data_IF_904038259292
#
_entry.id   IF_904038259292
#
_cell.length_a   1.000
_cell.length_b   1.000
_cell.length_c   1.000
_cell.angle_alpha   90.00
_cell.angle_beta   90.00
_cell.angle_gamma   90.00
#
_symmetry.space_group_name_H-M   'P 1'
#
loop_
_entity.id
_entity.type
_entity.pdbx_description
1 polymer ?
#
# COMPACT_ATOMS: atom_id res chain seq x y z
N UNK A 1 10.79 -11.27 22.16
CA UNK A 1 11.26 -9.91 21.89
C UNK A 1 10.46 -9.39 21.29
N UNK A 2 9.34 -8.12 21.28
CA UNK A 2 8.53 -7.20 20.29
C UNK A 2 9.26 -7.03 18.80
N UNK A 3 8.74 -7.22 17.80
CA UNK A 3 9.35 -6.91 16.78
C UNK A 3 9.36 -5.21 16.92
N UNK A 4 10.09 -4.99 16.12
CA UNK A 4 10.74 -3.32 16.08
C UNK A 4 9.18 -2.74 15.15
N UNK A 5 8.22 -1.68 15.98
CA UNK A 5 7.36 -0.67 15.00
C UNK A 5 8.26 0.08 13.47
N UNK A 6 7.83 -0.39 12.68
CA UNK A 6 7.85 -0.02 11.84
C UNK A 6 7.58 1.23 11.27
N UNK A 7 7.90 2.30 11.08
CA UNK A 7 7.31 3.80 10.53
C UNK A 7 7.55 3.96 8.95
N UNK A 8 6.29 3.63 8.14
CA UNK A 8 6.29 4.30 7.30
C UNK A 8 5.00 5.61 6.76
N UNK A 9 5.84 6.58 6.32
CA UNK A 9 5.72 7.53 5.88
C UNK A 9 5.37 8.11 4.30
N UNK A 10 3.98 8.74 3.87
CA UNK A 10 3.58 9.07 3.04
C UNK A 10 4.46 10.20 1.88
N UNK A 11 4.80 10.00 1.10
CA UNK A 11 5.96 11.47 0.56
C UNK A 11 5.28 11.49 -1.33
N UNK A 12 4.99 12.58 -1.13
CA UNK A 12 4.62 13.46 -2.78
C UNK A 12 5.39 13.86 -3.74
N UNK A 13 6.59 14.26 -2.98
CA UNK A 13 7.92 15.03 -3.30
C UNK A 13 9.39 14.70 -2.78
N UNK A 14 9.93 15.24 -3.78
CA UNK A 14 11.58 14.32 -3.08
C UNK A 14 11.34 15.18 -1.84
N UNK A 15 11.31 16.49 -1.67
CA UNK A 15 11.69 17.40 -0.39
C UNK A 15 10.83 16.39 1.00
N UNK A 16 9.64 16.17 0.43
CA UNK A 16 9.09 15.74 1.94
C UNK A 16 9.55 13.94 2.27
N UNK A 17 10.26 13.02 0.98
CA UNK A 17 10.81 12.20 0.77
C UNK A 17 11.62 12.24 1.82
N UNK A 18 12.98 13.22 1.47
CA UNK A 18 14.01 13.53 2.21
C UNK A 18 13.55 14.00 3.36
N UNK A 19 12.39 14.73 3.82
CA UNK A 19 12.09 15.13 5.26
C UNK A 19 11.69 13.96 5.98
N UNK A 20 10.74 12.92 5.37
CA UNK A 20 10.66 11.95 6.09
C UNK A 20 11.93 10.83 6.72
N UNK A 21 13.07 10.77 5.83
CA UNK A 21 14.12 9.66 6.17
C UNK A 21 14.82 10.63 6.80
N UNK A 22 14.86 11.93 6.97
CA UNK A 22 15.67 12.80 8.21
C UNK A 22 14.73 12.81 9.37
N UNK A 23 13.57 12.52 9.68
CA UNK A 23 12.82 12.38 10.69
C UNK A 23 13.12 11.08 11.25
N UNK A 24 13.54 9.69 10.54
CA UNK A 24 13.62 8.75 11.02
C UNK A 24 12.33 7.57 10.51
N UNK A 25 12.22 7.92 9.33
CA UNK A 25 11.12 7.01 8.97
C UNK A 25 12.16 5.84 8.24
N UNK A 26 11.43 4.33 8.56
CA UNK A 26 12.08 3.55 8.08
C UNK A 26 12.00 2.68 7.12
N UNK A 27 10.81 3.73 6.14
CA UNK A 27 10.43 3.17 4.74
C UNK A 27 9.44 4.45 4.16
N UNK A 28 9.83 4.75 3.14
CA UNK A 28 8.39 5.66 2.22
C UNK A 28 7.64 4.89 1.42
N UNK A 29 6.22 5.24 1.36
CA UNK A 29 5.19 4.94 0.16
C UNK A 29 5.31 6.43 -0.74
N UNK A 30 6.04 6.12 -1.59
CA UNK A 30 6.07 6.99 -2.65
C UNK A 30 5.06 7.67 -3.48
N UNK A 31 3.98 8.81 -3.29
CA UNK A 31 2.68 8.30 -4.62
C UNK A 31 2.97 9.73 -5.16
N UNK A 32 1.66 10.58 -6.20
CA UNK A 32 1.30 11.66 -6.07
C UNK A 32 -0.21 11.56 -5.94
N UNK A 33 -0.46 13.24 -5.60
CA UNK A 33 -1.70 13.88 -5.64
C UNK A 33 -2.03 13.08 -4.33
N UNK A 34 -1.63 12.74 -2.82
CA UNK A 34 -1.88 12.94 -1.87
C UNK A 34 -3.00 13.19 -1.21
N UNK A 35 -3.87 14.59 -1.83
CA UNK A 35 -4.87 15.22 -1.27
C UNK A 35 -6.11 13.93 -1.65
N UNK A 36 -5.74 13.53 -2.72
CA UNK A 36 -6.76 12.69 -3.45
C UNK A 36 -6.55 11.01 -3.38
N UNK A 37 -5.40 11.01 -2.12
CA UNK A 37 -6.24 9.36 -1.64
C UNK A 37 -4.41 8.66 -2.19
N UNK A 38 -3.54 9.47 -3.40
CA UNK A 38 -2.34 8.61 -3.61
C UNK A 38 -2.89 8.27 -5.68
N UNK A 39 -1.62 8.37 -6.67
CA UNK A 39 -1.85 7.86 -6.94
C UNK A 39 -0.67 7.41 -7.79
N UNK A 40 -0.28 6.69 -8.69
CA UNK A 40 1.29 6.41 -9.31
C UNK A 40 1.94 7.56 -9.39
N UNK A 41 2.80 7.22 -9.36
CA UNK A 41 4.21 8.42 -9.32
C UNK A 41 4.90 8.61 -10.58
N UNK A 42 5.20 9.98 -10.98
CA UNK A 42 6.04 9.92 -12.68
C UNK A 42 7.04 8.93 -12.22
N UNK A 43 7.30 8.15 -13.17
CA UNK A 43 9.27 8.14 -13.24
C UNK A 43 9.92 8.82 -13.19
N UNK A 44 9.75 9.92 -13.52
CA UNK A 44 11.07 10.66 -13.04
C UNK A 44 11.31 11.38 -11.13
N UNK A 45 9.60 11.01 -10.94
CA UNK A 45 9.58 10.92 -9.24
C UNK A 45 10.28 9.77 -8.39
N UNK A 46 10.52 8.69 -8.80
CA UNK A 46 10.71 7.91 -8.44
C UNK A 46 12.31 7.64 -8.67
N UNK A 47 13.04 8.02 -9.83
CA UNK A 47 13.80 7.84 -10.10
C UNK A 47 14.53 9.08 -9.21
N UNK A 48 14.30 10.19 -9.10
CA UNK A 48 15.05 11.16 -8.10
C UNK A 48 15.18 11.12 -7.18
N UNK A 49 13.85 10.58 -6.41
CA UNK A 49 13.73 9.60 -5.23
C UNK A 49 14.58 8.76 -4.73
N UNK A 50 14.27 7.79 -5.53
CA UNK A 50 15.63 6.89 -5.44
C UNK A 50 16.91 6.74 -5.19
N UNK A 51 17.09 7.75 -6.40
CA UNK A 51 19.08 8.48 -6.06
C UNK A 51 19.12 9.24 -4.91
N UNK A 52 18.41 9.31 -3.86
CA UNK A 52 18.83 10.22 -2.83
C UNK A 52 18.50 10.19 -1.50
N UNK A 53 17.43 8.42 -1.30
CA UNK A 53 17.23 7.89 -0.23
C UNK A 53 17.90 6.57 -0.36
N UNK A 54 18.35 6.30 1.14
CA UNK A 54 18.50 4.56 1.53
C UNK A 54 17.85 4.05 2.24
N UNK A 55 16.53 4.52 2.27
CA UNK A 55 15.27 3.67 2.86
C UNK A 55 14.84 3.30 2.11
N UNK A 56 13.48 2.24 2.36
CA UNK A 56 13.29 1.53 1.09
C UNK A 56 12.04 2.53 0.51
N UNK A 57 11.54 1.99 -0.61
CA UNK A 57 10.31 2.56 -1.03
C UNK A 57 9.87 2.16 -1.82
N UNK A 58 8.49 1.92 -1.48
CA UNK A 58 7.21 1.43 -2.16
C UNK A 58 6.53 2.79 -2.85
N UNK A 59 5.81 2.04 -4.07
CA UNK A 59 5.76 2.91 -5.09
C UNK A 59 3.93 2.52 -5.02
N UNK A 60 3.20 3.67 -5.32
CA UNK A 60 2.32 3.73 -5.00
C UNK A 60 1.81 2.96 -6.76
N UNK A 61 0.82 1.64 -7.16
CA UNK A 61 0.14 1.45 -8.38
C UNK A 61 -1.00 1.49 -7.97
N UNK A 62 -1.49 2.72 -8.53
CA UNK A 62 -2.76 3.79 -8.69
C UNK A 62 -3.13 4.22 -10.34
N UNK A 63 -3.84 4.00 -11.18
CA UNK A 63 -3.38 4.84 -12.28
C UNK A 63 -4.71 5.88 -12.50
N UNK A 64 -5.77 5.99 -11.13
CA UNK A 64 -6.78 6.86 -10.94
C UNK A 64 -7.40 7.15 -9.92
N UNK A 65 -7.81 8.35 -9.93
CA UNK A 65 -9.05 8.58 -8.31
C UNK A 65 -10.25 7.67 -8.48
N UNK A 66 -11.14 7.37 -7.39
CA UNK A 66 -12.30 7.06 -7.78
C UNK A 66 -11.84 5.66 -6.96
N UNK A 67 -12.88 4.87 -7.30
CA UNK A 67 -12.98 3.09 -6.66
C UNK A 67 -11.83 2.41 -6.97
N UNK A 68 -12.15 1.51 -6.86
CA UNK A 68 -10.78 0.25 -7.30
C UNK A 68 -11.37 -0.92 -7.96
N UNK A 69 -12.07 -0.79 -8.50
CA UNK A 69 -12.91 -1.65 -9.55
C UNK A 69 -12.35 -0.97 -10.96
N UNK A 70 -11.05 -1.90 -11.51
CA UNK A 70 -10.23 -1.43 -12.56
C UNK A 70 -10.58 -2.43 -13.89
N UNK A 71 -10.77 -1.53 -14.94
CA UNK A 71 -11.03 -2.40 -16.21
C UNK A 71 -9.92 -3.22 -16.97
N UNK A 72 -10.08 -3.84 -18.15
CA UNK A 72 -8.78 -3.63 -18.40
C UNK A 72 -7.48 -2.57 -19.16
N UNK A 73 -8.00 -1.75 -19.80
CA UNK A 73 -7.08 -0.61 -19.52
C UNK A 73 -6.75 0.01 -18.24
N UNK A 74 -7.38 0.40 -17.61
CA UNK A 74 -6.87 0.57 -16.07
C UNK A 74 -5.11 -0.93 -15.74
N UNK A 75 -5.98 -1.93 -15.82
CA UNK A 75 -4.78 -2.88 -15.03
C UNK A 75 -3.58 -3.08 -16.32
N UNK A 76 -3.82 -2.76 -17.32
CA UNK A 76 -2.62 -2.33 -18.77
C UNK A 76 -1.79 -1.55 -17.78
N UNK A 77 -1.75 -0.04 -17.57
CA UNK A 77 -1.66 0.83 -17.19
C UNK A 77 -0.51 0.59 -15.82
N UNK A 78 -1.48 -0.15 -14.88
CA UNK A 78 -1.05 -0.86 -13.61
C UNK A 78 0.37 -1.46 -14.16
N UNK A 79 -0.15 -3.04 -14.92
CA UNK A 79 1.20 -3.32 -14.94
C UNK A 79 2.36 -2.48 -15.37
N UNK A 80 2.20 -1.73 -16.49
CA UNK A 80 3.22 -1.06 -16.62
C UNK A 80 3.82 -0.28 -15.46
N UNK A 81 3.39 0.27 -14.68
CA UNK A 81 3.32 0.80 -13.33
C UNK A 81 4.64 0.27 -12.88
N UNK A 82 3.82 -1.14 -12.48
CA UNK A 82 4.71 -2.19 -11.85
C UNK A 82 5.61 -2.52 -12.51
N UNK A 83 6.10 -2.78 -13.33
CA UNK A 83 7.17 -3.28 -14.11
C UNK A 83 8.39 -1.72 -13.97
N UNK A 84 7.69 -0.36 -14.37
CA UNK A 84 8.72 0.81 -14.61
C UNK A 84 9.09 0.81 -13.23
N UNK A 85 8.12 0.75 -12.02
CA UNK A 85 8.52 0.88 -10.55
C UNK A 85 10.00 -0.01 -10.22
N UNK A 86 9.62 -1.27 -10.50
CA UNK A 86 10.78 -2.39 -10.15
C UNK A 86 12.17 -2.12 -11.26
N UNK A 87 11.87 -1.43 -12.11
CA UNK A 87 13.15 -1.40 -12.70
C UNK A 87 14.10 0.16 -12.89
N UNK A 88 13.20 0.85 -12.01
CA UNK A 88 13.21 2.31 -11.06
C UNK A 88 13.89 1.98 -9.62
N UNK A 89 14.30 0.90 -9.41
CA UNK A 89 14.67 0.23 -7.96
C UNK A 89 13.99 0.68 -7.11
N UNK A 90 12.30 0.38 -7.20
CA UNK A 90 11.70 0.14 -6.15
C UNK A 90 11.40 -0.92 -5.37
N UNK A 91 11.59 -0.63 -3.46
CA UNK A 91 11.85 -1.74 -3.04
C UNK A 91 10.56 -2.82 -2.63
N UNK A 92 9.24 -1.98 -2.83
CA UNK A 92 7.69 -3.03 -3.00
C UNK A 92 6.90 -1.79 -3.82
N UNK A 93 5.52 -2.37 -4.38
CA UNK A 93 4.88 -1.67 -4.54
C UNK A 93 3.44 -1.34 -3.86
N UNK A 94 2.49 -0.78 -4.00
CA UNK A 94 1.09 -0.34 -2.93
C UNK A 94 -0.03 -0.62 -4.00
N UNK A 95 -1.05 -1.12 -3.96
CA UNK A 95 -1.97 -1.34 -4.83
C UNK A 95 -3.34 -1.82 -3.62
N UNK A 96 -4.62 -1.52 -4.56
CA UNK A 96 -5.64 -2.46 -4.15
C UNK A 96 -6.53 -2.43 -5.26
N UNK A 97 -7.75 -3.59 -5.75
CA UNK A 97 -8.21 -3.96 -6.62
C UNK A 97 -9.68 -4.82 -5.68
N UNK A 98 -10.62 -4.25 -6.33
CA UNK A 98 -12.08 -4.97 -5.79
C UNK A 98 -12.74 -5.14 -6.62
N UNK A 99 -13.89 -5.89 -6.10
CA UNK A 99 -15.21 -6.11 -7.23
C UNK A 99 -15.93 -5.10 -7.29
N UNK A 100 -17.26 -4.76 -8.07
CA UNK A 100 -18.38 -4.35 -7.83
C UNK A 100 -19.01 -4.70 -6.59
N UNK A 101 -18.88 -5.57 -6.27
CA UNK A 101 -19.53 -6.55 -4.81
C UNK A 101 -18.91 -6.30 -4.02
N UNK A 102 -17.74 -5.30 -3.93
CA UNK A 102 -16.81 -5.35 -2.43
C UNK A 102 -15.97 -5.97 -1.90
N UNK A 103 -15.70 -7.24 -3.12
CA UNK A 103 -14.62 -8.71 -2.67
C UNK A 103 -13.67 -8.01 -3.07
N UNK A 104 -12.35 -8.18 -2.78
CA UNK A 104 -11.03 -8.23 -3.04
C UNK A 104 -11.22 -8.95 -4.42
N UNK A 105 -10.64 -8.35 -5.54
CA UNK A 105 -10.77 -8.91 -7.00
C UNK A 105 -9.35 -9.68 -6.87
N UNK A 106 -9.47 -11.45 -6.70
CA UNK A 106 -8.35 -11.99 -6.25
C UNK A 106 -7.50 -12.14 -7.76
N UNK A 107 -7.74 -12.18 -8.92
CA UNK A 107 -7.63 -12.86 -10.06
C UNK A 107 -6.64 -11.73 -10.26
N UNK A 108 -6.99 -10.56 -10.25
CA UNK A 108 -6.12 -9.36 -10.61
C UNK A 108 -5.42 -9.01 -9.57
N UNK A 109 -5.32 -8.90 -8.29
CA UNK A 109 -4.09 -9.37 -7.09
C UNK A 109 -3.18 -10.04 -7.20
N UNK A 110 -3.54 -11.23 -7.80
CA UNK A 110 -2.49 -12.38 -7.99
C UNK A 110 -1.56 -12.04 -8.93
N UNK A 111 -2.49 -12.15 -9.93
CA UNK A 111 -1.61 -11.10 -11.17
C UNK A 111 -0.53 -10.28 -10.96
N UNK A 112 -0.57 -9.39 -10.00
CA UNK A 112 -0.15 -8.01 -9.95
C UNK A 112 1.26 -8.28 -9.39
N UNK A 113 0.61 -9.22 -8.00
CA UNK A 113 2.02 -10.06 -6.76
C UNK A 113 3.03 -10.49 -7.52
N UNK A 114 2.27 -11.94 -8.72
CA UNK A 114 3.48 -12.40 -9.41
C UNK A 114 4.15 -11.18 -10.38
N UNK A 115 3.51 -10.29 -10.98
CA UNK A 115 4.48 -8.85 -12.04
C UNK A 115 5.16 -8.94 -10.80
N UNK A 116 5.26 -8.27 -9.68
CA UNK A 116 5.86 -7.32 -8.94
C UNK A 116 6.23 -8.47 -8.35
N UNK A 117 7.20 -9.41 -8.31
CA UNK A 117 8.25 -10.37 -7.48
C UNK A 117 9.62 -9.98 -8.42
N UNK A 118 10.84 -9.71 -7.40
CA UNK A 118 10.25 -9.78 -6.27
C UNK A 118 10.20 -8.67 -5.23
N UNK A 119 9.77 -7.66 -5.72
CA UNK A 119 9.53 -7.12 -5.03
C UNK A 119 8.22 -6.61 -4.06
N UNK A 120 8.30 -6.22 -2.64
CA UNK A 120 7.19 -6.79 -1.56
C UNK A 120 6.46 -5.75 -2.35
N UNK A 121 4.70 -6.16 -1.45
CA UNK A 121 3.01 -5.82 -2.31
C UNK A 121 2.89 -5.53 -1.04
N UNK A 122 2.12 -4.31 -0.68
CA UNK A 122 1.23 -3.77 0.41
C UNK A 122 0.04 -3.47 -0.34
N UNK A 123 -1.33 -4.45 -0.35
CA UNK A 123 -2.78 -4.36 -0.09
C UNK A 123 -2.98 -2.90 0.82
N UNK A 124 -3.32 -1.64 0.09
CA UNK A 124 -3.49 -0.25 0.29
C UNK A 124 -5.11 0.24 0.73
N UNK A 125 -6.02 1.07 1.64
CA UNK A 125 -7.01 1.68 2.24
C UNK A 125 -7.85 1.07 0.99
N UNK A 126 -7.94 0.80 0.04
CA UNK A 126 -9.41 -0.03 -0.63
C UNK A 126 -9.54 -1.47 0.28
N UNK A 127 -8.87 -2.27 1.45
CA UNK A 127 -9.49 -2.86 2.17
C UNK A 127 -10.19 -2.65 2.91
N UNK A 128 -10.35 -1.36 3.47
CA UNK A 128 -11.24 -1.00 4.35
C UNK A 128 -12.69 -0.78 3.70
N UNK A 129 -12.74 -0.56 2.36
CA UNK A 129 -13.84 -0.08 1.69
C UNK A 129 -14.46 -1.77 0.83
N UNK A 130 -13.69 -3.13 1.39
CA UNK A 130 -14.15 -4.26 1.17
C UNK A 130 -15.25 -4.34 2.08
N UNK A 131 -16.21 -5.14 1.52
CA UNK A 131 -17.35 -5.69 2.32
C UNK A 131 -17.64 -6.57 3.76
N UNK A 132 -15.92 -7.67 3.82
CA UNK A 132 -16.20 -8.25 4.92
C UNK A 132 -14.68 -8.09 5.10
N UNK A 133 -13.84 -7.65 6.06
CA UNK A 133 -12.77 -7.37 5.95
C UNK A 133 -11.79 -8.34 6.69
N UNK A 134 -12.67 -9.62 7.07
CA UNK A 134 -12.18 -10.59 7.73
C UNK A 134 -11.87 -11.80 6.50
N UNK A 135 -12.83 -11.56 5.45
CA UNK A 135 -13.14 -12.32 4.06
C UNK A 135 -11.36 -11.88 3.21
N UNK A 136 -11.68 -10.65 3.22
CA UNK A 136 -10.42 -9.83 1.97
C UNK A 136 -9.30 -10.32 3.06
N UNK A 137 -9.55 -10.23 4.58
CA UNK A 137 -7.50 -10.49 4.60
C UNK A 137 -7.14 -12.28 4.27
N UNK A 138 -8.64 -12.98 4.39
CA UNK A 138 -7.84 -14.29 4.10
C UNK A 138 -7.54 -14.69 2.80
N UNK A 139 -8.47 -13.56 2.01
CA UNK A 139 -8.32 -13.62 0.27
C UNK A 139 -6.64 -12.96 -0.17
N UNK A 140 -6.25 -12.06 0.71
CA UNK A 140 -5.35 -11.36 0.62
C UNK A 140 -4.06 -12.32 1.22
N UNK A 141 -4.38 -13.27 1.76
CA UNK A 141 -3.33 -14.27 2.62
C UNK A 141 -3.01 -15.04 1.54
N UNK A 142 -4.14 -15.79 0.95
CA UNK A 142 -3.97 -16.53 -0.22
C UNK A 142 -3.52 -16.15 -1.73
N UNK A 143 -3.98 -14.82 -1.85
CA UNK A 143 -2.85 -14.27 -2.37
C UNK A 143 -1.57 -14.19 -2.69
N UNK A 144 -0.53 -14.37 -1.44
CA UNK A 144 0.85 -14.21 -1.32
C UNK A 144 1.27 -12.43 -1.12
N UNK A 145 0.26 -12.00 -0.77
CA UNK A 145 0.48 -10.31 -0.53
C UNK A 145 1.15 -10.30 0.92
N UNK A 146 2.50 -9.63 1.05
CA UNK A 146 2.88 -9.36 1.92
C UNK A 146 2.33 -8.54 3.26
N UNK A 147 1.40 -7.34 3.20
CA UNK A 147 1.14 -6.37 3.79
C UNK A 147 -0.05 -6.11 3.46
N UNK A 148 -1.25 -5.78 4.19
CA UNK A 148 -2.45 -5.04 4.57
C UNK A 148 -2.01 -3.48 5.30
N UNK A 149 -2.22 -2.43 4.54
CA UNK A 149 -2.75 -1.12 4.89
C UNK A 149 -4.16 -0.84 5.57
N UNK A 150 -4.37 -0.70 6.40
CA UNK A 150 -6.12 -0.36 6.74
C UNK A 150 -6.20 0.38 8.52
N UNK A 151 -6.84 1.14 8.64
CA UNK A 151 -7.54 1.78 9.27
C UNK A 151 -9.03 1.23 10.65
N UNK A 152 -9.13 -0.12 10.34
CA UNK A 152 -9.82 -1.38 10.95
C UNK A 152 -11.41 -1.17 9.84
N UNK A 153 -11.65 -0.21 8.95
CA UNK A 153 -13.11 0.02 8.15
C UNK A 153 -13.39 1.12 8.75
N UNK A 154 -12.48 2.16 9.17
CA UNK A 154 -12.90 3.28 9.34
C UNK A 154 -11.95 4.89 8.73
N UNK A 155 -12.71 6.37 9.10
CA UNK A 155 -12.32 7.31 8.56
C UNK A 155 -10.76 7.13 9.07
N UNK A 156 -10.48 7.21 10.64
CA UNK A 156 -9.46 6.94 11.17
C UNK A 156 -8.83 6.16 12.31
N UNK A 157 -7.76 5.67 11.84
CA UNK A 157 -6.93 4.26 12.61
C UNK A 157 -7.70 4.23 14.09
N UNK A 158 -7.21 5.28 14.81
CA UNK A 158 -7.41 5.50 16.18
C UNK A 158 -9.23 4.84 16.81
N UNK A 159 -10.06 4.85 15.78
CA UNK A 159 -11.52 4.69 15.61
C UNK A 159 -11.32 2.79 15.27
N UNK A 160 -10.99 2.88 14.53
CA UNK A 160 -10.65 1.56 14.44
C UNK A 160 -9.59 0.48 15.03
N UNK A 161 -9.16 0.70 16.25
CA UNK A 161 -8.10 -0.11 17.03
C UNK A 161 -8.66 -1.52 17.35
N UNK A 162 -9.69 -1.42 17.60
CA UNK A 162 -10.58 -2.86 18.04
C UNK A 162 -10.76 -3.72 16.30
N UNK A 163 -10.93 -3.11 15.27
CA UNK A 163 -10.83 -3.71 14.23
C UNK A 163 -9.40 -4.41 14.09
N UNK A 164 -8.70 -3.81 14.00
CA UNK A 164 -6.98 -3.40 13.44
C UNK A 164 -6.72 -4.95 14.90
N UNK A 165 -6.98 -4.83 15.48
CA UNK A 165 -6.26 -5.56 16.72
C UNK A 165 -6.86 -7.18 16.04
N UNK A 166 -8.07 -7.07 15.93
CA UNK A 166 -8.70 -8.80 15.35
C UNK A 166 -8.55 -9.05 14.40
N UNK A 167 -7.96 -8.09 13.42
CA UNK A 167 -7.13 -8.43 12.26
C UNK A 167 -5.50 -9.31 12.42
N UNK A 168 -5.07 -8.06 12.99
CA UNK A 168 -3.96 -8.70 13.24
C UNK A 168 -3.62 -9.90 14.16
N UNK A 169 -4.40 -10.47 15.21
CA UNK A 169 -4.64 -11.58 15.69
C UNK A 169 -5.18 -12.88 14.70
N UNK A 170 -6.37 -12.40 13.92
CA UNK A 170 -6.43 -13.18 13.01
C UNK A 170 -5.60 -13.48 11.76
N UNK A 171 -4.54 -12.54 11.27
CA UNK A 171 -3.04 -12.88 10.47
C UNK A 171 -2.81 -13.68 11.06
N UNK A 172 -2.19 -13.92 12.09
CA UNK A 172 -1.81 -15.21 12.76
C UNK A 172 0.09 -14.94 12.20
N UNK A 173 0.66 -13.69 12.10
CA UNK A 173 1.67 -13.27 11.08
C UNK A 173 1.76 -14.08 9.78
N UNK A 174 0.85 -14.49 9.43
CA UNK A 174 0.74 -14.90 8.10
C UNK A 174 0.85 -14.11 6.84
N UNK A 175 0.48 -12.62 7.62
CA UNK A 175 0.45 -11.13 6.62
C UNK A 175 0.77 -9.99 7.31
N UNK A 176 1.20 -9.10 7.48
CA UNK A 176 1.66 -7.76 7.85
C UNK A 176 0.44 -7.11 8.11
N UNK A 177 -0.04 -6.57 9.34
CA UNK A 177 -0.89 -5.75 9.45
C UNK A 177 -0.40 -4.25 9.73
N UNK A 178 -0.67 -3.37 9.05
CA UNK A 178 0.33 -1.84 9.12
C UNK A 178 -1.30 -1.46 9.41
N UNK A 179 -1.25 -0.40 10.48
CA UNK A 179 -1.97 0.41 11.09
C UNK A 179 -1.96 1.85 10.57
N UNK A 180 -2.77 2.29 9.53
CA UNK A 180 -3.09 3.70 9.42
C UNK A 180 -4.08 4.44 8.50
N UNK A 181 -3.73 5.69 8.56
CA UNK A 181 -5.48 6.56 8.16
C UNK A 181 -5.25 7.35 9.22
N UNK A 182 -4.86 8.59 8.79
CA UNK A 182 -5.15 9.69 9.99
C UNK A 182 -4.39 9.34 11.60
N UNK A 183 -2.98 8.93 11.40
CA UNK A 183 -2.06 8.76 12.28
C UNK A 183 -1.44 10.62 12.39
N UNK A 184 -1.18 11.02 13.83
CA UNK A 184 -0.33 12.23 14.25
C UNK A 184 -0.04 12.25 15.10
N UNK A 185 1.07 13.14 15.19
CA UNK A 185 1.97 13.10 16.36
C UNK A 185 1.32 12.70 17.69
N UNK A 186 0.50 13.38 17.95
CA UNK A 186 -0.60 12.62 19.38
C UNK A 186 -1.07 11.60 19.39
N UNK A 187 -1.38 10.97 18.55
CA UNK A 187 -1.82 9.21 18.39
C UNK A 187 -2.03 8.96 17.00
#
# INVERSE_FOLDING_TARGET
MSNPVVLEVCADSVDSALAAQRGGAHRIELCSGLVEGGTTPSSGLISTVRSRLSIPIHVMIRPRNGDFCYGPEDMEAMEQDVLNAKQLGADGVVFGLLEENGCVDVEKTRHLVKLACPLKVTFHRAFDMSRNLGEALETLIQANVDRVLTSGGEQRVEDGLGAVRSLAARAAGRIAIMAGGGVTESG
#
